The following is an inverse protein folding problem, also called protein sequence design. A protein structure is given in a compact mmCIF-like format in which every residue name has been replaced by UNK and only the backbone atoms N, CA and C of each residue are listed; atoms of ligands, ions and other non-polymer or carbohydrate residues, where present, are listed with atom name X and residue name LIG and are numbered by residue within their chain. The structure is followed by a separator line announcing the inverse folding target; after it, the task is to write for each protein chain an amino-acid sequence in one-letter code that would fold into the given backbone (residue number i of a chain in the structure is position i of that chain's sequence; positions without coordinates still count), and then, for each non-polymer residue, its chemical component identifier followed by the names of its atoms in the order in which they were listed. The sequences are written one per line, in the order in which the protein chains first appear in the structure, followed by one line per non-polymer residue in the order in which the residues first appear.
data_IF_751825912237
#
_entry.id   IF_751825912237
#
_cell.length_a   1.000
_cell.length_b   1.000
_cell.length_c   1.000
_cell.angle_alpha   90.00
_cell.angle_beta   90.00
_cell.angle_gamma   90.00
#
_symmetry.space_group_name_H-M   'P 1'
#
loop_
_entity.id
_entity.type
_entity.pdbx_description
1 polymer ?
#
# COMPACT_ATOMS: atom_id res chain seq x y z
N UNK A 1 18.40 -3.98 8.07
CA UNK A 1 18.03 -4.52 6.33
C UNK A 1 17.35 -3.25 5.88
N UNK A 2 15.90 -3.49 6.44
CA UNK A 2 14.72 -2.76 6.30
C UNK A 2 14.71 -1.38 6.51
N UNK A 3 15.60 -0.61 7.11
CA UNK A 3 15.84 0.93 6.89
C UNK A 3 16.71 1.28 5.83
N UNK A 4 17.63 0.70 5.45
CA UNK A 4 18.35 1.13 4.17
C UNK A 4 17.36 1.17 2.70
N UNK A 5 15.98 0.34 2.76
CA UNK A 5 15.44 0.26 1.62
C UNK A 5 14.44 1.60 1.89
N UNK A 6 14.21 1.68 3.16
CA UNK A 6 12.82 2.65 3.55
C UNK A 6 12.70 4.02 2.55
N UNK A 7 13.73 4.96 2.45
CA UNK A 7 14.12 5.83 1.47
C UNK A 7 13.19 5.47 -0.11
N UNK A 8 14.24 4.18 -0.37
CA UNK A 8 13.42 4.16 -1.66
C UNK A 8 11.55 3.52 -1.67
N UNK A 9 11.56 2.41 -0.46
CA UNK A 9 10.48 2.50 -0.55
C UNK A 9 8.98 3.20 -0.58
N UNK A 10 9.73 4.58 0.31
CA UNK A 10 8.66 5.75 0.43
C UNK A 10 8.48 6.65 -1.09
N UNK A 11 9.57 6.48 -1.79
CA UNK A 11 9.46 7.05 -2.75
C UNK A 11 8.73 6.54 -3.81
N UNK A 12 8.27 5.18 -3.94
CA UNK A 12 7.51 4.15 -4.37
C UNK A 12 6.41 4.66 -4.10
N UNK A 13 5.98 4.10 -2.89
CA UNK A 13 4.45 4.59 -2.43
C UNK A 13 3.77 5.86 -2.97
N UNK A 14 4.73 6.69 -3.13
CA UNK A 14 4.66 7.92 -3.20
C UNK A 14 3.82 8.13 -4.74
N UNK A 15 5.12 7.76 -5.87
CA UNK A 15 5.02 7.04 -7.12
C UNK A 15 3.18 6.65 -7.48
N UNK A 16 2.94 5.80 -6.83
CA UNK A 16 1.81 5.04 -6.50
C UNK A 16 0.85 5.99 -6.35
N UNK A 17 0.77 6.49 -5.42
CA UNK A 17 -0.23 7.06 -4.97
C UNK A 17 -0.65 8.22 -6.38
N UNK A 18 0.69 8.99 -6.62
CA UNK A 18 -0.01 10.22 -7.98
C UNK A 18 -0.26 9.28 -8.89
N UNK A 19 -0.39 8.02 -9.16
CA UNK A 19 -0.88 7.23 -10.27
C UNK A 19 -2.04 7.25 -10.18
N UNK A 20 -2.82 7.45 -8.95
CA UNK A 20 -4.36 6.93 -8.13
C UNK A 20 -4.43 5.44 -8.18
N UNK A 21 -3.41 4.58 -8.10
CA UNK A 21 -3.55 3.49 -7.80
C UNK A 21 -3.44 3.47 -6.19
N UNK A 22 -3.16 3.69 -5.32
CA UNK A 22 -3.70 3.78 -4.03
C UNK A 22 -4.38 4.79 -3.72
N UNK A 23 -5.11 3.93 -2.92
CA UNK A 23 -6.26 4.73 -1.85
C UNK A 23 -5.83 5.60 -0.55
N UNK A 24 -5.31 4.57 -0.06
CA UNK A 24 -4.26 4.66 1.04
C UNK A 24 -3.28 4.02 1.41
N UNK A 25 -2.35 4.42 2.83
CA UNK A 25 -1.42 3.97 3.41
C UNK A 25 -1.74 4.00 4.65
N UNK A 26 -1.39 2.78 5.80
CA UNK A 26 -1.79 2.95 6.83
C UNK A 26 -0.69 2.50 7.77
N UNK A 27 -0.28 2.59 8.71
CA UNK A 27 0.85 1.86 9.93
C UNK A 27 0.31 1.04 10.96
N UNK A 28 0.33 -0.47 11.06
CA UNK A 28 -0.18 -1.29 11.68
C UNK A 28 0.76 -0.42 13.07
N UNK A 29 -0.16 -0.77 14.38
CA UNK A 29 -0.17 -0.50 15.69
C UNK A 29 -0.50 -1.64 16.53
N UNK A 30 0.56 -2.46 17.37
CA UNK A 30 1.89 -2.25 17.12
C UNK A 30 2.82 -2.17 15.55
N UNK A 31 3.98 -1.45 15.84
CA UNK A 31 4.16 -1.41 14.19
C UNK A 31 4.49 -2.84 14.14
N UNK A 32 4.08 -3.86 13.03
CA UNK A 32 4.78 -4.92 12.36
C UNK A 32 4.50 -4.44 10.69
N UNK A 33 4.49 -3.58 10.17
CA UNK A 33 4.55 -2.93 8.88
C UNK A 33 3.40 -2.10 8.63
N UNK A 34 2.81 -2.25 7.58
CA UNK A 34 1.88 -1.17 6.64
C UNK A 34 0.80 -2.12 6.54
N UNK A 35 -0.54 -1.08 6.03
CA UNK A 35 -1.71 -1.69 5.54
C UNK A 35 -1.75 -0.81 4.15
N UNK A 36 -2.41 -1.03 2.81
CA UNK A 36 -2.73 -0.62 2.00
C UNK A 36 -3.85 -0.85 1.08
N UNK A 37 -4.57 -0.40 0.84
CA UNK A 37 -5.97 -0.41 -0.14
C UNK A 37 -5.60 0.66 -1.31
N UNK A 38 -5.96 -0.17 -2.60
CA UNK A 38 -5.64 -0.02 -4.04
C UNK A 38 -6.18 -0.28 -4.83
N UNK A 39 -6.57 0.54 -5.82
CA UNK A 39 -7.54 0.02 -6.78
C UNK A 39 -6.52 -0.21 -8.23
N UNK A 40 -7.19 -1.60 -8.37
CA UNK A 40 -6.85 -2.38 -10.09
C UNK A 40 -7.43 -3.08 -10.55
N UNK A 41 -7.36 -3.22 -11.76
CA UNK A 41 -8.11 -3.79 -12.82
C UNK A 41 -8.09 -5.24 -12.60
N UNK A 42 -6.76 -6.15 -11.86
CA UNK A 42 -6.87 -7.12 -11.42
C UNK A 42 -5.90 -7.57 -10.29
N UNK A 43 -6.46 -8.28 -9.65
CA UNK A 43 -4.94 -9.02 -8.23
C UNK A 43 -3.66 -9.07 -9.55
N UNK A 44 -3.74 -9.48 -10.80
CA UNK A 44 -2.10 -10.01 -11.17
C UNK A 44 -1.43 -8.74 -11.71
N UNK A 45 -2.46 -7.49 -11.61
CA UNK A 45 -2.10 -6.10 -11.69
C UNK A 45 -1.20 -5.59 -10.29
N UNK A 46 -1.86 -5.78 -9.29
CA UNK A 46 -1.63 -5.48 -8.23
C UNK A 46 -0.57 -6.15 -7.75
N UNK A 47 -0.38 -7.96 -7.79
CA UNK A 47 1.24 -8.50 -7.89
C UNK A 47 2.30 -7.78 -8.83
N UNK A 48 2.03 -7.50 -9.93
CA UNK A 48 3.29 -6.86 -10.72
C UNK A 48 3.94 -6.03 -10.05
N UNK A 49 2.50 -4.48 -9.58
CA UNK A 49 3.38 -3.51 -9.26
C UNK A 49 4.14 -3.50 -7.82
N UNK A 50 3.68 -4.70 -7.16
CA UNK A 50 4.44 -4.83 -5.79
C UNK A 50 5.46 -5.67 -6.34
N UNK A 51 5.59 -6.15 -7.06
CA UNK A 51 7.34 -7.21 -7.61
C UNK A 51 7.94 -5.47 -8.23
N UNK A 52 7.69 -4.36 -8.16
CA UNK A 52 8.46 -3.31 -8.15
C UNK A 52 8.92 -2.79 -6.84
N UNK A 53 8.36 -2.99 -5.65
CA UNK A 53 8.73 -2.10 -4.99
C UNK A 53 10.20 -2.71 -4.04
N UNK A 54 10.90 -1.61 -4.08
CA UNK A 54 12.08 -2.25 -3.21
C UNK A 54 12.19 -2.67 -2.21
N UNK A 55 11.03 -3.18 -1.18
CA UNK A 55 10.94 -3.73 0.16
C UNK A 55 10.76 -5.39 -0.31
N UNK A 56 10.15 -5.70 -1.86
CA UNK A 56 10.11 -7.06 -2.46
C UNK A 56 11.03 -7.42 -2.93
N UNK A 57 11.25 -6.54 -3.39
CA UNK A 57 12.69 -6.76 -4.50
C UNK A 57 14.14 -6.82 -3.89
N UNK A 58 14.22 -6.55 -2.58
CA UNK A 58 14.69 -6.57 -1.70
C UNK A 58 15.36 -7.96 -0.22
N UNK A 59 13.50 -8.62 -0.58
CA UNK A 59 13.26 -9.62 0.32
C UNK A 59 13.10 -9.01 1.87
N UNK A 60 13.13 -7.83 2.30
CA UNK A 60 12.83 -6.95 3.28
C UNK A 60 11.78 -7.03 3.93
N UNK A 61 10.41 -6.85 3.14
CA UNK A 61 9.12 -7.03 3.54
C UNK A 61 8.61 -8.76 3.13
N UNK A 62 7.21 -9.35 3.84
CA UNK A 62 6.39 -9.75 3.08
C UNK A 62 4.94 -9.07 2.82
N UNK A 63 4.44 -9.23 1.71
CA UNK A 63 3.12 -9.24 1.26
C UNK A 63 2.19 -9.80 1.03
N UNK A 64 0.96 -9.79 1.62
CA UNK A 64 -0.64 -10.88 1.88
C UNK A 64 -1.42 -9.99 1.21
N UNK A 65 -2.06 -10.25 -0.15
CA UNK A 65 -2.96 -9.24 -1.22
C UNK A 65 -3.88 -10.26 -1.73
N UNK A 66 -5.20 -9.64 -1.09
CA UNK A 66 -6.46 -10.10 -0.80
C UNK A 66 -7.22 -9.16 -1.59
N UNK A 67 -7.98 -9.79 -2.99
CA UNK A 67 -8.86 -8.94 -3.59
C UNK A 67 -10.25 -8.78 -2.64
N UNK A 68 -10.64 -7.31 -3.35
CA UNK A 68 -12.45 -6.98 -1.78
C UNK A 68 -13.04 -6.60 -2.44
N UNK A 69 -14.13 -7.39 -2.53
CA UNK A 69 -15.59 -6.79 -3.25
C UNK A 69 -16.31 -5.83 -2.04
N UNK A 70 -15.79 -4.22 -2.24
CA UNK A 70 -16.20 -3.33 -1.90
C UNK A 70 -17.35 -2.87 -1.80
N UNK A 71 -18.49 -3.08 -0.64
CA UNK A 71 -19.59 -3.42 -0.69
C UNK A 71 -20.75 -1.95 -0.32
N UNK A 72 -20.02 -1.39 0.65
CA UNK A 72 -20.13 0.30 1.17
C UNK A 72 -19.24 0.61 1.62
N UNK A 73 -19.06 2.02 1.68
CA UNK A 73 -17.70 3.11 2.39
C UNK A 73 -18.81 4.14 2.77
N UNK A 74 -18.26 4.78 4.07
CA UNK A 74 -18.63 5.75 4.75
C UNK A 74 -18.17 6.62 4.31
N UNK A 75 -17.61 7.71 3.58
CA UNK A 75 -16.71 8.34 3.26
C UNK A 75 -16.82 9.78 3.74
N UNK A 76 -17.40 10.05 4.67
CA UNK A 76 -17.37 11.36 5.45
C UNK A 76 -16.59 11.02 6.65
N UNK A 77 -16.80 9.56 7.13
CA UNK A 77 -16.17 9.11 8.07
C UNK A 77 -14.74 8.90 8.28
N UNK A 78 -14.33 8.29 6.68
CA UNK A 78 -13.07 8.14 6.29
C UNK A 78 -12.35 8.95 5.98
N UNK A 79 -13.11 10.39 5.64
CA UNK A 79 -12.06 11.60 6.13
C UNK A 79 -11.38 12.40 7.25
N UNK A 80 -12.34 11.85 8.33
CA UNK A 80 -11.69 12.84 9.75
C UNK A 80 -10.98 11.38 10.43
N UNK A 81 -10.77 10.50 9.85
CA UNK A 81 -9.80 9.36 10.20
C UNK A 81 -8.85 9.76 9.54
N UNK A 82 -8.35 10.13 8.75
CA UNK A 82 -7.82 10.01 7.40
C UNK A 82 -6.56 11.28 7.73
N UNK A 83 -5.36 11.22 8.33
CA UNK A 83 -4.39 12.14 8.55
C UNK A 83 -3.75 12.48 7.04
N UNK A 84 -3.82 14.38 7.36
CA UNK A 84 -3.01 14.57 5.88
C UNK A 84 -1.70 14.60 6.15
#
# INVERSE_FOLDING_TARGET
EVEKHLPAHIAWLKQQYEQNIYLFFARKVPFTGGVCLAVAESALQMMEITETDPFRTNNVAKYDIQELDLTKINTPMLQEYASD
#
